data_IF_956851730404
#
_entry.id   IF_956851730404
#
_cell.length_a   1.000
_cell.length_b   1.000
_cell.length_c   1.000
_cell.angle_alpha   90.00
_cell.angle_beta   90.00
_cell.angle_gamma   90.00
#
_symmetry.space_group_name_H-M   'P 1'
#
loop_
_entity.id
_entity.type
_entity.pdbx_description
1 polymer ?
#
# COMPACT_ATOMS: atom_id res chain seq x y z
N UNK A 1 -40.85 27.56 -44.88
CA UNK A 1 -41.44 28.63 -45.72
C UNK A 1 -42.35 29.78 -44.67
N UNK A 2 -42.16 31.28 -45.27
CA UNK A 2 -42.63 32.09 -44.50
C UNK A 2 -43.90 32.28 -43.74
N UNK A 3 -44.06 32.64 -42.61
CA UNK A 3 -44.36 34.01 -42.29
C UNK A 3 -44.13 34.38 -40.70
N UNK A 4 -44.05 35.46 -40.40
CA UNK A 4 -43.85 36.71 -39.88
C UNK A 4 -45.45 36.61 -38.85
N UNK A 5 -44.82 37.15 -37.56
CA UNK A 5 -45.71 38.67 -37.38
C UNK A 5 -44.93 38.84 -35.79
N UNK A 6 -44.62 40.38 -35.89
CA UNK A 6 -44.16 41.19 -34.43
C UNK A 6 -45.36 42.06 -34.76
N UNK A 7 -45.79 42.67 -33.64
CA UNK A 7 -46.27 44.09 -33.84
C UNK A 7 -45.32 44.81 -32.50
N UNK A 8 -45.61 46.11 -32.16
CA UNK A 8 -44.31 46.74 -31.88
C UNK A 8 -45.16 47.68 -30.18
N UNK A 9 -44.42 48.14 -29.23
CA UNK A 9 -44.28 49.15 -28.75
C UNK A 9 -45.40 49.71 -27.69
N UNK A 10 -45.23 49.88 -26.82
CA UNK A 10 -45.06 51.54 -26.37
C UNK A 10 -44.45 51.33 -24.96
N UNK A 11 -43.23 51.58 -24.26
CA UNK A 11 -42.55 53.09 -23.60
C UNK A 11 -44.18 54.21 -23.03
N UNK A 12 -43.55 53.64 -21.59
CA UNK A 12 -44.16 54.99 -20.66
C UNK A 12 -42.88 54.87 -19.37
N UNK A 13 -42.17 56.21 -19.73
CA UNK A 13 -40.89 56.49 -18.66
C UNK A 13 -41.95 57.33 -17.10
N UNK A 14 -41.04 56.76 -16.51
CA UNK A 14 -40.96 58.11 -15.26
C UNK A 14 -39.72 58.22 -14.79
N UNK A 15 -39.05 59.43 -14.52
CA UNK A 15 -37.79 59.77 -14.48
C UNK A 15 -38.01 59.82 -12.30
N UNK A 16 -37.30 59.29 -11.76
CA UNK A 16 -36.55 60.65 -10.46
C UNK A 16 -34.91 60.18 -10.39
N UNK A 17 -34.73 60.88 -10.49
CA UNK A 17 -33.03 61.44 -10.47
C UNK A 17 -32.37 61.71 -9.86
N UNK A 18 -31.20 60.91 -8.99
CA UNK A 18 -30.83 60.84 -8.07
C UNK A 18 -29.11 60.46 -7.88
N UNK A 19 -27.92 61.39 -8.50
CA UNK A 19 -26.71 61.01 -9.15
C UNK A 19 -25.62 61.27 -7.79
N UNK A 20 -25.12 60.09 -7.72
CA UNK A 20 -23.78 60.33 -6.93
C UNK A 20 -22.74 59.13 -7.34
N UNK A 21 -22.08 59.84 -8.24
CA UNK A 21 -20.41 58.64 -8.32
C UNK A 21 -20.45 57.60 -8.72
N UNK A 22 -19.61 57.08 -9.91
CA UNK A 22 -18.69 56.89 -10.38
C UNK A 22 -18.49 55.18 -9.63
N UNK A 23 -18.50 54.16 -10.68
CA UNK A 23 -17.43 53.82 -11.49
C UNK A 23 -16.57 52.51 -11.23
N UNK A 24 -17.31 50.93 -11.14
CA UNK A 24 -16.25 50.26 -11.16
C UNK A 24 -16.11 49.38 -10.48
N UNK A 25 -15.58 47.86 -10.55
CA UNK A 25 -15.55 46.43 -10.22
C UNK A 25 -16.04 46.03 -8.85
N UNK A 26 -17.19 44.76 -9.36
CA UNK A 26 -16.93 43.97 -8.69
C UNK A 26 -16.10 43.14 -8.46
N UNK A 27 -15.20 43.88 -7.00
CA UNK A 27 -14.19 42.76 -6.30
C UNK A 27 -15.08 41.75 -5.51
N UNK A 28 -15.34 40.46 -6.41
CA UNK A 28 -15.21 39.04 -5.80
C UNK A 28 -13.61 39.54 -4.63
N UNK A 29 -14.75 39.59 -3.68
CA UNK A 29 -13.66 39.74 -2.94
C UNK A 29 -13.21 38.07 -2.30
N UNK A 30 -12.40 37.49 -2.72
CA UNK A 30 -11.49 36.46 -2.23
C UNK A 30 -11.17 36.36 -0.82
N UNK A 31 -12.12 36.44 0.04
CA UNK A 31 -11.76 36.14 1.32
C UNK A 31 -11.03 34.73 1.31
N UNK A 32 -9.58 34.57 0.91
CA UNK A 32 -9.08 33.40 1.41
C UNK A 32 -9.64 32.61 2.72
N UNK A 33 -10.42 31.62 2.09
CA UNK A 33 -10.45 30.22 2.47
C UNK A 33 -8.81 30.01 2.64
N UNK A 34 -8.17 29.79 3.55
CA UNK A 34 -7.02 29.18 3.90
C UNK A 34 -6.79 27.67 3.44
N UNK A 35 -7.67 27.03 2.45
CA UNK A 35 -7.57 25.71 2.56
C UNK A 35 -6.18 25.42 2.73
N UNK A 36 -6.22 24.61 4.01
CA UNK A 36 -5.67 24.17 5.02
C UNK A 36 -5.31 23.04 3.83
N UNK A 37 -3.55 23.41 3.83
CA UNK A 37 -3.01 21.93 2.90
C UNK A 37 -3.19 21.23 4.40
N UNK A 38 -2.82 19.94 3.63
CA UNK A 38 -3.66 18.60 4.86
C UNK A 38 -1.97 19.12 5.75
N UNK A 39 -2.17 18.47 7.24
CA UNK A 39 -1.23 18.76 7.29
C UNK A 39 0.27 17.33 6.95
N UNK A 40 1.17 18.30 6.32
CA UNK A 40 2.44 17.76 6.42
C UNK A 40 2.52 17.61 7.85
N UNK A 41 2.41 16.47 8.94
CA UNK A 41 3.28 16.71 10.54
C UNK A 41 4.09 17.31 10.43
N UNK A 42 4.21 18.50 11.37
CA UNK A 42 5.64 19.21 11.87
C UNK A 42 6.39 18.00 12.41
N UNK A 43 8.18 18.22 12.07
CA UNK A 43 8.89 17.23 12.74
C UNK A 43 8.10 17.26 14.72
N UNK A 44 7.68 18.13 14.64
CA UNK A 44 7.13 18.41 16.41
C UNK A 44 6.23 17.13 16.66
N UNK A 45 5.14 17.21 15.65
CA UNK A 45 3.76 16.50 15.69
C UNK A 45 4.39 14.57 15.49
N UNK A 46 5.16 14.91 14.93
CA UNK A 46 5.99 13.27 14.98
C UNK A 46 6.29 12.81 16.05
N UNK A 47 7.37 14.22 16.74
CA UNK A 47 8.11 13.46 17.88
C UNK A 47 6.78 13.16 19.43
N UNK A 48 5.96 14.16 19.25
CA UNK A 48 4.91 14.48 20.27
C UNK A 48 4.40 12.81 19.99
N UNK A 49 4.07 12.25 18.84
CA UNK A 49 3.16 11.32 18.59
C UNK A 49 3.64 9.97 18.51
N UNK A 50 5.38 9.66 18.26
CA UNK A 50 5.89 8.74 18.68
C UNK A 50 6.07 8.55 20.43
N UNK A 51 5.65 9.52 20.85
CA UNK A 51 5.69 9.29 22.55
C UNK A 51 4.40 8.66 22.87
N UNK A 52 3.61 8.52 22.37
CA UNK A 52 2.42 7.99 22.93
C UNK A 52 1.60 6.96 22.96
N UNK A 53 2.86 5.79 21.88
CA UNK A 53 3.19 4.71 21.45
C UNK A 53 2.58 3.65 22.81
N UNK A 54 1.53 2.48 22.70
CA UNK A 54 1.66 1.66 23.08
C UNK A 54 2.90 0.49 23.23
N UNK A 55 3.98 -0.01 23.84
CA UNK A 55 5.01 -0.86 24.23
C UNK A 55 4.22 -2.00 23.16
N UNK A 56 5.32 -1.92 22.32
CA UNK A 56 5.19 -2.98 20.56
C UNK A 56 4.78 -3.89 21.17
N UNK A 57 3.92 -4.90 20.74
CA UNK A 57 4.20 -6.12 20.96
C UNK A 57 5.31 -6.94 20.51
N UNK A 58 5.95 -7.57 21.02
CA UNK A 58 6.94 -8.10 20.25
C UNK A 58 6.70 -8.89 19.33
N UNK A 59 7.15 -8.74 18.00
CA UNK A 59 6.97 -10.05 17.09
C UNK A 59 8.30 -10.07 16.54
N UNK A 60 8.41 -11.37 16.04
CA UNK A 60 9.55 -12.16 16.01
C UNK A 60 9.24 -12.71 14.36
N UNK A 61 10.10 -12.33 13.46
CA UNK A 61 9.64 -13.25 12.23
C UNK A 61 11.16 -14.64 12.36
N UNK A 62 10.28 -15.81 12.13
CA UNK A 62 11.04 -17.06 11.81
C UNK A 62 11.14 -17.20 10.19
N UNK A 63 11.87 -17.58 10.14
CA UNK A 63 12.60 -18.62 8.57
C UNK A 63 12.36 -19.93 8.72
N UNK A 64 11.30 -20.20 8.12
CA UNK A 64 11.75 -21.99 8.21
C UNK A 64 12.64 -22.00 7.67
N UNK A 65 12.95 -23.84 8.22
CA UNK A 65 14.55 -24.53 6.97
C UNK A 65 14.17 -24.92 6.03
N UNK A 66 12.90 -24.96 5.28
CA UNK A 66 12.21 -25.69 4.12
C UNK A 66 10.80 -24.98 4.14
N UNK A 67 10.60 -25.42 2.68
CA UNK A 67 9.01 -24.36 1.96
C UNK A 67 8.15 -25.55 2.68
N UNK A 68 6.84 -24.57 3.40
CA UNK A 68 6.31 -25.53 4.17
C UNK A 68 4.42 -25.33 2.98
N UNK A 69 3.46 -26.54 3.33
CA UNK A 69 2.16 -25.96 2.98
C UNK A 69 1.58 -25.35 3.68
N UNK A 70 0.84 -24.13 3.23
CA UNK A 70 -0.07 -23.63 3.91
C UNK A 70 -1.39 -24.00 5.32
N UNK A 71 -1.52 -24.87 4.84
CA UNK A 71 -2.73 -25.47 5.85
C UNK A 71 -1.91 -26.77 6.81
N UNK A 72 -0.74 -27.12 6.35
CA UNK A 72 -0.23 -27.58 7.39
C UNK A 72 0.71 -26.62 8.24
N UNK A 73 1.09 -25.60 8.18
CA UNK A 73 1.60 -24.40 8.69
C UNK A 73 0.50 -24.09 9.41
N UNK A 74 -0.19 -23.49 8.88
CA UNK A 74 -1.46 -22.93 10.21
C UNK A 74 -2.31 -23.83 10.95
N UNK A 75 -2.39 -25.08 10.78
CA UNK A 75 -2.85 -26.46 11.70
C UNK A 75 -1.35 -26.85 12.71
N UNK A 76 -0.31 -26.65 12.28
CA UNK A 76 0.25 -26.72 13.24
C UNK A 76 0.79 -25.65 14.51
N UNK A 77 1.16 -24.51 13.57
CA UNK A 77 0.68 -23.17 14.72
C UNK A 77 -0.16 -23.29 15.59
N UNK A 78 -1.67 -23.55 15.09
CA UNK A 78 -2.71 -23.52 16.09
C UNK A 78 -2.75 -24.88 17.39
N UNK A 79 -2.19 -26.15 16.32
CA UNK A 79 -1.79 -26.94 18.08
C UNK A 79 -0.87 -26.55 18.58
N UNK A 80 0.26 -26.20 18.49
CA UNK A 80 1.69 -25.57 19.20
C UNK A 80 1.29 -24.24 20.01
N UNK A 81 -0.07 -23.50 19.74
CA UNK A 81 -0.06 -22.30 20.36
C UNK A 81 0.18 -20.95 19.85
N UNK A 82 1.35 -21.32 18.87
CA UNK A 82 1.99 -19.96 17.76
C UNK A 82 1.14 -18.76 17.21
N UNK A 83 1.11 -17.71 17.84
CA UNK A 83 0.38 -16.70 17.04
C UNK A 83 0.73 -16.37 15.76
N UNK A 84 -0.06 -16.84 15.05
CA UNK A 84 0.61 -15.95 13.06
C UNK A 84 0.10 -14.49 12.74
N UNK A 85 1.42 -13.26 12.37
CA UNK A 85 0.53 -12.18 12.56
C UNK A 85 0.60 -12.22 11.20
N UNK A 86 1.46 -12.69 10.38
CA UNK A 86 1.94 -12.49 8.81
C UNK A 86 2.37 -14.15 8.19
N UNK A 87 2.23 -14.31 6.86
CA UNK A 87 3.55 -15.33 6.31
C UNK A 87 3.51 -15.11 4.89
N UNK A 88 4.51 -14.81 4.86
CA UNK A 88 5.83 -14.85 3.65
C UNK A 88 5.43 -16.04 3.24
N UNK A 89 5.47 -15.56 1.87
CA UNK A 89 4.94 -17.07 0.41
C UNK A 89 5.81 -16.85 -0.51
N UNK A 90 6.07 -18.14 -1.25
CA UNK A 90 6.73 -18.82 -2.02
C UNK A 90 5.33 -19.12 -3.48
N UNK A 91 5.30 -18.24 -4.47
CA UNK A 91 3.64 -18.16 -5.53
C UNK A 91 4.46 -18.25 -6.92
N UNK A 92 4.17 -19.39 -7.52
CA UNK A 92 4.96 -19.55 -8.76
C UNK A 92 6.47 -19.13 -8.78
N UNK A 93 7.08 -18.22 -10.21
CA UNK A 93 7.91 -17.38 -10.28
C UNK A 93 7.69 -16.30 -9.92
N UNK A 94 6.86 -15.82 -9.08
CA UNK A 94 6.77 -14.58 -8.02
C UNK A 94 7.00 -15.04 -5.81
N UNK A 95 6.67 -13.48 -5.19
CA UNK A 95 6.53 -13.88 -3.79
C UNK A 95 5.72 -13.35 -3.26
N UNK A 96 5.17 -13.40 -2.04
CA UNK A 96 3.71 -12.91 -1.70
C UNK A 96 3.92 -13.04 -0.13
N UNK A 97 3.13 -12.26 0.17
CA UNK A 97 2.56 -12.09 2.22
C UNK A 97 1.12 -12.17 2.74
N UNK A 98 1.14 -12.94 3.32
CA UNK A 98 -0.20 -12.88 3.93
C UNK A 98 -0.46 -12.27 4.87
N UNK A 99 -1.47 -11.41 5.73
CA UNK A 99 -2.01 -11.37 6.71
C UNK A 99 -2.65 -11.95 7.26
N UNK A 100 -2.40 -12.54 8.41
CA UNK A 100 -3.63 -13.19 8.94
C UNK A 100 -4.55 -12.74 9.57
N UNK A 101 -5.90 -13.17 9.60
CA UNK A 101 -6.94 -12.76 9.86
C UNK A 101 -7.29 -13.29 11.21
N UNK A 102 -7.40 -12.60 12.39
CA UNK A 102 -7.22 -13.09 14.20
C UNK A 102 -8.96 -13.57 13.70
N UNK A 103 -9.67 -13.20 12.92
CA UNK A 103 -11.12 -13.66 13.46
C UNK A 103 -11.69 -15.05 12.80
N UNK A 104 -10.59 -15.56 11.99
CA UNK A 104 -10.96 -16.86 11.20
C UNK A 104 -9.92 -18.34 12.39
N UNK A 105 -10.29 -19.00 11.95
CA UNK A 105 -9.57 -20.54 12.31
C UNK A 105 -8.78 -20.37 11.49
N UNK A 106 -7.40 -21.47 12.00
CA UNK A 106 -6.47 -21.66 10.86
C UNK A 106 -6.77 -22.44 9.45
N UNK A 107 -7.67 -23.19 9.89
CA UNK A 107 -8.08 -23.83 8.68
C UNK A 107 -9.09 -22.87 7.34
N UNK A 108 -9.84 -21.57 8.25
CA UNK A 108 -10.31 -20.49 6.94
C UNK A 108 -8.49 -19.64 6.75
N UNK A 109 -7.89 -19.50 7.56
CA UNK A 109 -7.15 -18.82 6.87
C UNK A 109 -6.63 -19.18 5.70
N UNK A 110 -6.08 -20.27 6.07
CA UNK A 110 -5.37 -21.40 5.13
C UNK A 110 -6.21 -21.69 3.49
N UNK A 111 -7.58 -21.94 4.13
CA UNK A 111 -8.70 -21.21 2.42
C UNK A 111 -8.58 -20.79 2.33
N UNK A 112 -8.63 -19.11 2.61
CA UNK A 112 -8.74 -17.97 2.67
C UNK A 112 -7.95 -17.91 1.35
N UNK A 113 -6.22 -17.38 1.95
CA UNK A 113 -5.36 -17.47 1.50
C UNK A 113 -4.95 -18.29 0.15
N UNK A 114 -5.19 -19.34 0.15
CA UNK A 114 -5.28 -20.13 -1.32
C UNK A 114 -6.13 -20.01 -2.29
N UNK A 115 -7.46 -19.99 -2.27
CA UNK A 115 -8.32 -19.12 -2.75
C UNK A 115 -7.70 -18.00 -3.51
N UNK A 116 -7.60 -17.21 -2.15
CA UNK A 116 -6.84 -15.54 -3.07
C UNK A 116 -5.58 -16.30 -4.00
N UNK A 117 -4.54 -16.58 -3.46
CA UNK A 117 -3.74 -16.94 -4.52
C UNK A 117 -3.99 -17.49 -5.91
N UNK A 118 -5.03 -18.73 -5.97
CA UNK A 118 -5.73 -18.89 -6.83
C UNK A 118 -6.46 -18.13 -7.54
N UNK A 119 -7.18 -16.89 -7.17
CA UNK A 119 -7.91 -16.09 -8.11
C UNK A 119 -6.57 -15.22 -8.85
N UNK A 120 -5.69 -14.77 -7.84
CA UNK A 120 -4.42 -13.74 -8.14
C UNK A 120 -4.05 -14.24 -9.24
N UNK A 121 -3.58 -15.62 -9.50
CA UNK A 121 -2.31 -15.67 -9.57
C UNK A 121 -2.63 -17.48 -10.85
N UNK A 122 -3.32 -17.69 -10.29
CA UNK A 122 -3.85 -19.02 -10.30
C UNK A 122 -3.90 -20.29 -10.40
N UNK A 123 -2.33 -20.62 -9.35
CA UNK A 123 -1.60 -21.55 -8.60
C UNK A 123 -2.11 -21.28 -7.10
N UNK A 124 -1.33 -22.17 -6.55
CA UNK A 124 -0.54 -22.18 -4.97
C UNK A 124 0.48 -21.53 -4.97
N UNK A 125 -0.05 -21.19 -3.31
CA UNK A 125 1.22 -20.60 -2.26
C UNK A 125 2.17 -21.72 -1.66
N UNK A 126 3.11 -22.17 -1.09
CA UNK A 126 3.80 -22.00 0.09
C UNK A 126 4.51 -21.51 0.69
N UNK A 127 4.65 -21.65 2.27
CA UNK A 127 5.03 -20.97 3.45
C UNK A 127 6.27 -20.81 3.77
N UNK A 128 7.25 -19.96 3.19
CA UNK A 128 8.82 -19.28 3.57
C UNK A 128 8.97 -18.85 4.93
N UNK A 129 8.28 -18.80 5.67
CA UNK A 129 8.50 -17.69 6.70
C UNK A 129 7.37 -17.67 7.82
N UNK A 130 7.37 -16.61 8.99
CA UNK A 130 6.10 -16.01 9.82
C UNK A 130 6.18 -15.26 10.62
N UNK A 131 5.76 -14.34 10.96
CA UNK A 131 5.81 -13.37 12.03
C UNK A 131 5.08 -13.69 12.99
N UNK A 132 5.20 -13.79 13.91
CA UNK A 132 5.11 -14.13 15.18
C UNK A 132 4.61 -13.61 16.53
N UNK A 133 3.91 -13.17 17.40
CA UNK A 133 3.44 -12.78 18.58
C UNK A 133 4.38 -13.41 19.49
N UNK A 134 5.24 -12.38 20.22
CA UNK A 134 6.28 -13.50 21.53
C UNK A 134 5.89 -12.67 23.13
N UNK A 135 5.59 -13.42 23.90
CA UNK A 135 5.53 -14.50 23.85
C UNK A 135 3.99 -14.80 23.99
N UNK A 136 3.45 -15.91 23.57
CA UNK A 136 2.30 -16.24 23.54
C UNK A 136 1.85 -16.01 24.33
N UNK A 137 0.28 -14.54 24.28
CA UNK A 137 -0.66 -14.54 25.11
C UNK A 137 -0.88 -15.92 26.04
N UNK A 138 -0.69 -15.80 27.52
CA UNK A 138 -0.94 -16.96 28.27
C UNK A 138 -2.71 -16.44 28.93
N UNK A 139 -3.17 -17.84 27.99
CA UNK A 139 -4.47 -17.83 27.84
C UNK A 139 -4.46 -19.00 28.78
N UNK A 140 -5.17 -18.89 29.98
CA UNK A 140 -6.15 -19.55 30.71
C UNK A 140 -5.85 -20.79 31.27
N UNK A 141 -4.87 -21.08 31.42
CA UNK A 141 -4.35 -22.84 31.94
C UNK A 141 -5.19 -22.74 33.73
N UNK A 142 -6.05 -22.92 33.92
CA UNK A 142 -6.86 -23.16 35.72
C UNK A 142 -5.90 -23.30 36.43
N UNK A 143 -5.60 -22.46 37.33
CA UNK A 143 -4.25 -22.48 38.60
C UNK A 143 -4.50 -24.06 39.00
N UNK A 144 -3.57 -24.83 39.19
CA UNK A 144 -3.85 -26.44 39.95
C UNK A 144 -2.19 -25.66 40.60
N UNK A 145 -2.08 -25.35 41.64
CA UNK A 145 -1.17 -25.08 42.82
C UNK A 145 0.05 -25.91 43.07
N UNK A 146 1.57 -25.31 43.32
CA UNK A 146 2.67 -25.64 43.81
C UNK A 146 3.23 -26.90 44.18
N UNK A 147 4.47 -26.92 44.52
CA UNK A 147 5.27 -26.01 44.34
C UNK A 147 7.18 -25.80 43.98
N UNK A 148 7.73 -25.19 43.67
CA UNK A 148 9.28 -25.29 43.65
C UNK A 148 9.87 -26.29 43.20
N UNK A 149 10.77 -25.83 42.02
CA UNK A 149 11.86 -26.76 41.33
C UNK A 149 12.55 -25.44 40.99
N UNK A 150 13.85 -25.22 41.78
CA UNK A 150 15.07 -24.89 40.43
C UNK A 150 15.27 -25.72 39.57
N UNK A 151 15.16 -25.35 38.41
CA UNK A 151 16.18 -25.37 37.07
C UNK A 151 16.76 -24.67 36.23
N UNK A 152 18.16 -24.06 36.47
CA UNK A 152 18.75 -23.06 35.69
C UNK A 152 18.74 -24.17 34.11
N UNK A 153 17.56 -23.97 33.29
CA UNK A 153 17.44 -24.52 32.15
C UNK A 153 17.34 -23.01 31.23
N UNK A 154 18.15 -23.15 30.08
CA UNK A 154 18.51 -22.85 28.86
C UNK A 154 17.19 -22.03 28.13
N UNK A 155 17.18 -20.58 28.13
CA UNK A 155 16.51 -19.93 27.34
C UNK A 155 16.43 -20.05 26.16
N UNK A 156 15.68 -21.20 25.22
CA UNK A 156 15.53 -21.40 24.16
C UNK A 156 14.66 -20.40 23.71
N UNK A 157 15.37 -19.54 22.91
CA UNK A 157 14.99 -18.64 22.40
C UNK A 157 13.15 -18.88 21.45
N UNK A 158 12.04 -17.85 21.45
CA UNK A 158 11.14 -18.07 20.65
C UNK A 158 11.41 -18.75 19.15
N UNK A 159 12.26 -18.00 18.31
CA UNK A 159 12.79 -19.00 17.55
C UNK A 159 12.88 -20.36 17.35
N UNK A 160 13.95 -20.95 18.32
CA UNK A 160 14.28 -22.33 18.13
C UNK A 160 13.29 -22.79 18.20
N UNK A 161 11.87 -22.55 19.30
CA UNK A 161 10.56 -22.91 19.51
C UNK A 161 9.90 -23.34 18.35
N UNK A 162 9.38 -22.12 17.88
CA UNK A 162 9.12 -22.46 16.22
C UNK A 162 9.53 -22.61 15.18
N UNK A 163 10.74 -23.03 14.63
CA UNK A 163 11.58 -23.40 14.16
C UNK A 163 11.65 -24.92 14.13
N UNK A 164 11.44 -25.65 15.56
CA UNK A 164 11.69 -27.31 16.10
C UNK A 164 9.92 -27.35 15.70
N UNK A 165 8.91 -26.74 16.10
CA UNK A 165 7.39 -26.82 15.76
C UNK A 165 7.11 -27.60 14.20
N UNK A 166 7.79 -26.47 13.41
CA UNK A 166 8.02 -26.70 11.55
C UNK A 166 8.72 -27.93 11.04
N UNK A 167 9.71 -27.78 11.68
CA UNK A 167 10.84 -28.97 11.09
C UNK A 167 10.40 -30.36 11.20
N UNK A 168 9.25 -30.59 11.60
CA UNK A 168 8.64 -32.16 11.15
C UNK A 168 7.64 -31.95 10.37
N UNK A 169 7.56 -30.94 9.51
CA UNK A 169 6.26 -30.85 8.51
C UNK A 169 6.79 -30.97 7.34
N UNK A 170 6.31 -31.83 6.10
CA UNK A 170 7.26 -32.47 5.11
C UNK A 170 7.43 -31.01 4.36
N UNK A 171 8.53 -31.06 3.51
CA UNK A 171 8.86 -30.30 2.40
C UNK A 171 7.81 -30.37 1.32
N UNK A 172 7.24 -29.23 0.61
CA UNK A 172 6.68 -28.79 -0.12
C UNK A 172 7.06 -27.98 -1.33
N UNK A 173 7.27 -28.42 -2.27
CA UNK A 173 7.98 -27.31 -3.51
C UNK A 173 6.86 -26.46 -3.88
N UNK A 174 7.74 -25.33 -4.14
CA UNK A 174 6.49 -24.19 -4.95
C UNK A 174 6.45 -24.78 -6.45
N UNK A 175 5.05 -24.19 -6.75
CA UNK A 175 4.64 -24.65 -8.43
C UNK A 175 5.98 -23.64 -9.05
N UNK A 176 5.79 -23.98 -10.19
CA UNK A 176 6.97 -23.53 -11.45
C UNK A 176 6.02 -22.56 -12.23
N UNK A 177 4.46 -22.28 -11.51
CA UNK A 177 3.81 -21.44 -12.61
C UNK A 177 4.02 -19.77 -12.87
N UNK A 178 3.63 -19.42 -13.71
CA UNK A 178 4.49 -18.04 -14.42
C UNK A 178 2.97 -17.37 -14.08
N UNK A 179 3.12 -16.36 -12.77
CA UNK A 179 2.44 -15.54 -12.35
C UNK A 179 2.38 -14.41 -12.89
N UNK A 180 2.92 -14.00 -14.48
CA UNK A 180 2.99 -12.90 -14.79
C UNK A 180 1.06 -12.68 -15.25
N UNK A 181 0.29 -13.38 -15.37
CA UNK A 181 -1.03 -12.97 -15.69
C UNK A 181 -1.33 -11.59 -14.72
N UNK A 182 -0.82 -11.30 -13.46
CA UNK A 182 -1.28 -10.30 -12.81
C UNK A 182 -0.72 -8.75 -13.15
N UNK A 183 0.45 -9.38 -13.90
CA UNK A 183 0.64 -7.82 -15.24
C UNK A 183 -0.02 -7.72 -16.22
N UNK A 184 -0.17 -8.96 -16.57
CA UNK A 184 -1.00 -9.07 -18.22
C UNK A 184 -2.35 -8.18 -18.30
N UNK A 185 -3.27 -8.26 -16.60
CA UNK A 185 -4.25 -8.04 -16.69
C UNK A 185 -4.22 -6.25 -16.24
N UNK A 186 -3.27 -6.01 -16.04
CA UNK A 186 -3.06 -4.27 -15.87
C UNK A 186 -3.10 -3.91 -17.55
N UNK A 187 -1.69 -4.77 -18.37
CA UNK A 187 -1.02 -4.20 -19.86
C UNK A 187 -2.33 -4.20 -20.52
N UNK A 188 -3.69 -4.94 -20.38
CA UNK A 188 -4.37 -5.44 -21.44
C UNK A 188 -5.45 -4.58 -20.95
N UNK A 189 -5.57 -3.63 -19.88
CA UNK A 189 -6.60 -3.06 -19.26
C UNK A 189 -7.37 -1.94 -20.44
N UNK A 190 -8.29 -1.45 -20.45
CA UNK A 190 -8.59 -0.24 -21.65
C UNK A 190 -8.09 1.05 -20.86
N UNK A 191 -7.53 1.95 -21.25
CA UNK A 191 -6.41 2.92 -20.83
C UNK A 191 -5.19 2.94 -20.77
N UNK A 192 -3.88 1.26 -20.62
CA UNK A 192 -3.19 1.62 -20.11
C UNK A 192 -2.35 1.75 -21.58
N UNK A 193 -2.60 1.10 -22.18
CA UNK A 193 -2.05 1.38 -23.90
C UNK A 193 -1.83 2.54 -24.04
N UNK A 194 -2.36 3.80 -23.71
CA UNK A 194 -1.82 4.53 -23.84
C UNK A 194 -0.76 5.29 -23.19
N UNK A 195 -0.77 5.21 -21.67
CA UNK A 195 0.69 5.48 -20.96
C UNK A 195 1.58 5.18 -21.73
N UNK A 196 1.93 3.94 -22.16
CA UNK A 196 3.34 3.28 -22.11
C UNK A 196 3.75 3.84 -23.94
N UNK A 197 2.54 3.98 -24.82
CA UNK A 197 3.34 4.55 -25.86
C UNK A 197 3.35 5.81 -26.11
N UNK A 198 3.15 6.80 -25.33
CA UNK A 198 3.51 8.13 -25.36
C UNK A 198 5.52 8.46 -25.42
N UNK A 199 5.41 9.09 -26.61
CA UNK A 199 6.90 9.46 -26.65
C UNK A 199 7.29 10.28 -25.53
N UNK A 200 8.43 11.23 -25.03
CA UNK A 200 8.32 11.86 -23.98
C UNK A 200 8.54 13.08 -24.92
N UNK A 201 7.27 14.17 -25.15
CA UNK A 201 7.39 15.60 -25.71
C UNK A 201 7.65 16.43 -24.75
N UNK A 202 7.24 16.56 -23.44
CA UNK A 202 8.26 17.37 -22.10
C UNK A 202 9.55 17.24 -21.33
N UNK A 203 10.07 17.98 -21.36
CA UNK A 203 11.33 17.77 -20.79
C UNK A 203 10.96 17.83 -19.09
N UNK A 204 10.35 16.62 -18.49
CA UNK A 204 9.59 16.26 -17.57
C UNK A 204 10.77 17.08 -16.24
N UNK A 205 9.94 17.56 -14.68
CA UNK A 205 10.73 18.01 -14.39
C UNK A 205 11.65 16.99 -13.71
N UNK A 206 12.98 17.44 -13.16
CA UNK A 206 13.56 16.77 -12.80
C UNK A 206 13.51 16.06 -11.57
N UNK A 207 13.21 14.48 -11.40
CA UNK A 207 13.43 13.78 -10.18
C UNK A 207 14.12 14.42 -9.04
N UNK A 208 14.28 15.02 -7.91
CA UNK A 208 15.21 15.37 -6.94
C UNK A 208 16.51 14.25 -7.13
N UNK A 209 16.15 13.38 -7.05
CA UNK A 209 17.24 12.01 -6.32
C UNK A 209 17.20 11.12 -7.86
N UNK A 210 16.23 11.00 -8.65
CA UNK A 210 16.03 10.08 -9.68
C UNK A 210 15.92 8.84 -8.78
N UNK A 211 15.53 8.16 -7.64
CA UNK A 211 15.46 7.05 -7.40
C UNK A 211 13.89 6.46 -6.94
N UNK A 212 12.66 7.82 -7.60
CA UNK A 212 11.53 7.20 -7.24
C UNK A 212 10.98 6.63 -8.95
N UNK A 213 9.86 5.34 -8.86
CA UNK A 213 9.30 4.85 -10.02
C UNK A 213 9.10 6.44 -10.72
N UNK A 214 9.14 6.30 -11.64
CA UNK A 214 8.57 7.48 -12.55
C UNK A 214 7.59 6.90 -13.87
N UNK A 215 7.32 5.70 -13.90
CA UNK A 215 5.68 4.97 -14.16
C UNK A 215 5.09 4.54 -13.07
N UNK A 216 3.90 4.59 -12.68
CA UNK A 216 3.53 3.47 -12.05
C UNK A 216 1.57 4.00 -12.19
N UNK A 217 1.38 2.95 -12.75
CA UNK A 217 -0.05 2.06 -13.05
C UNK A 217 -0.97 1.59 -11.72
N UNK A 218 -1.82 1.80 -11.57
CA UNK A 218 -2.99 1.11 -10.69
C UNK A 218 -4.01 1.03 -11.65
N UNK A 219 -4.99 -0.45 -11.03
CA UNK A 219 -5.68 -1.12 -11.50
C UNK A 219 -6.64 -1.61 -9.50
N UNK A 220 -8.30 -1.01 -10.51
CA UNK A 220 -9.02 -1.60 -8.94
C UNK A 220 -9.88 -2.59 -9.25
N UNK A 221 -9.91 -3.73 -8.69
CA UNK A 221 -11.30 -4.18 -9.29
C UNK A 221 -11.99 -5.00 -8.38
N UNK A 222 -13.46 -4.65 -8.08
CA UNK A 222 -14.49 -5.18 -7.68
C UNK A 222 -14.90 -6.62 -7.83
N UNK A 223 -15.31 -7.31 -6.54
CA UNK A 223 -15.94 -8.63 -6.60
C UNK A 223 -14.83 -9.30 -6.97
N UNK A 224 -13.60 -9.34 -7.18
CA UNK A 224 -12.77 -10.65 -7.22
C UNK A 224 -12.68 -11.96 -6.61
N UNK A 225 -13.40 -13.16 -6.56
CA UNK A 225 -13.79 -13.68 -5.14
C UNK A 225 -14.25 -13.25 -3.73
N UNK A 226 -15.79 -12.25 -4.23
CA UNK A 226 -15.50 -11.92 -3.19
C UNK A 226 -15.18 -10.71 -2.29
N UNK A 227 -13.71 -10.02 -2.81
CA UNK A 227 -12.86 -9.11 -2.47
C UNK A 227 -12.79 -8.19 -3.16
N UNK A 228 -12.02 -7.04 -2.94
CA UNK A 228 -11.45 -6.07 -3.91
C UNK A 228 -10.27 -6.45 -4.13
N UNK A 229 -10.03 -6.18 -5.17
CA UNK A 229 -8.53 -6.27 -6.08
C UNK A 229 -7.81 -4.73 -6.25
N UNK A 230 -6.58 -4.55 -5.80
CA UNK A 230 -5.68 -3.64 -6.41
C UNK A 230 -4.03 -3.96 -6.79
N UNK A 231 -3.96 -4.18 -8.04
CA UNK A 231 -2.50 -4.38 -8.83
C UNK A 231 -1.91 -2.84 -9.20
N UNK A 232 -1.06 -2.62 -8.69
CA UNK A 232 0.47 -2.26 -8.68
C UNK A 232 1.58 -2.15 -9.77
N UNK A 233 1.11 -1.61 -10.97
CA UNK A 233 2.70 -1.66 -11.91
C UNK A 233 3.43 -0.45 -11.53
N UNK A 234 4.82 -0.72 -11.09
CA UNK A 234 5.72 -0.05 -10.76
C UNK A 234 7.16 0.32 -12.12
N UNK A 235 7.28 0.73 -12.21
CA UNK A 235 8.76 0.73 -13.19
C UNK A 235 9.28 2.52 -13.09
N UNK A 236 10.68 1.65 -13.27
CA UNK A 236 11.80 2.76 -12.82
C UNK A 236 12.78 2.87 -14.30
N UNK A 237 12.41 4.01 -15.31
CA UNK A 237 12.72 3.65 -16.70
C UNK A 237 13.70 5.34 -16.94
N UNK A 238 15.00 5.35 -17.66
CA UNK A 238 15.69 6.39 -18.46
C UNK A 238 16.28 6.68 -17.14
N UNK A 239 15.88 7.74 -16.73
CA UNK A 239 17.20 8.49 -15.67
C UNK A 239 16.38 7.61 -14.49
N UNK A 240 15.57 7.19 -14.28
CA UNK A 240 14.91 6.71 -13.21
C UNK A 240 15.45 5.77 -12.91
N UNK A 241 16.02 4.44 -11.41
CA UNK A 241 16.84 3.83 -11.13
C UNK A 241 16.32 3.78 -9.81
N UNK A 242 15.61 2.19 -9.07
CA UNK A 242 16.01 2.01 -7.80
C UNK A 242 17.22 1.86 -6.97
N UNK A 243 18.57 1.60 -7.66
CA UNK A 243 19.78 1.53 -7.58
C UNK A 243 20.10 2.92 -6.95
N UNK A 244 19.42 4.28 -7.32
CA UNK A 244 19.75 5.38 -6.72
C UNK A 244 19.28 5.89 -5.54
N UNK A 245 18.21 4.66 -4.73
CA UNK A 245 18.25 4.66 -3.66
C UNK A 245 18.91 5.08 -2.43
N UNK A 246 18.74 5.66 -1.17
CA UNK A 246 19.74 5.65 -0.39
C UNK A 246 19.72 4.30 0.35
N UNK A 247 21.19 3.98 1.10
CA UNK A 247 21.20 2.19 1.90
C UNK A 247 20.61 2.99 3.00
N UNK A 248 19.80 1.53 3.45
CA UNK A 248 18.98 1.62 4.68
C UNK A 248 17.92 2.46 4.38
N UNK A 249 17.20 2.64 3.15
CA UNK A 249 15.89 3.03 3.36
C UNK A 249 14.91 2.35 2.56
N UNK A 250 13.90 1.95 3.38
CA UNK A 250 12.25 0.81 2.18
C UNK A 250 11.77 1.93 1.42
N UNK A 251 10.66 1.31 0.86
CA UNK A 251 9.93 2.12 -0.55
C UNK A 251 8.32 1.47 0.36
N UNK A 252 7.40 2.82 0.07
CA UNK A 252 6.11 2.11 0.42
C UNK A 252 5.39 2.81 -1.21
N UNK A 253 4.47 2.37 -1.51
CA UNK A 253 3.75 2.61 -2.32
C UNK A 253 2.14 2.65 -1.92
N UNK A 254 0.99 3.43 -1.80
CA UNK A 254 -0.16 3.41 -1.02
C UNK A 254 -1.32 3.99 -2.07
N UNK A 255 -2.28 3.38 -1.94
CA UNK A 255 -3.57 3.72 -2.58
C UNK A 255 -4.13 4.28 -1.29
N UNK A 256 -4.48 5.24 -0.79
CA UNK A 256 -5.16 6.32 0.29
C UNK A 256 -6.80 6.41 -0.38
N UNK A 257 -7.43 5.83 0.66
CA UNK A 257 -9.15 5.87 0.46
C UNK A 257 -9.31 7.15 1.88
N UNK A 258 -10.05 7.89 0.70
CA UNK A 258 -10.50 9.19 1.67
C UNK A 258 -12.44 8.94 2.25
N UNK A 259 -12.99 8.95 3.38
CA UNK A 259 -14.00 9.03 3.61
C UNK A 259 -14.54 10.59 4.55
N UNK A 260 -14.75 11.65 3.89
CA UNK A 260 -14.92 13.22 4.10
C UNK A 260 -16.17 13.17 5.06
N UNK A 261 -16.90 12.16 5.52
CA UNK A 261 -17.58 11.85 6.73
C UNK A 261 -16.99 11.73 8.12
N UNK A 262 -16.37 11.09 7.92
CA UNK A 262 -15.35 10.87 9.52
C UNK A 262 -14.73 11.96 9.49
N UNK A 263 -13.98 12.06 10.82
CA UNK A 263 -13.73 13.06 12.00
C UNK A 263 -12.39 13.23 10.74
N UNK A 264 -11.43 14.74 10.66
CA UNK A 264 -10.44 15.48 10.34
C UNK A 264 -9.66 15.40 11.46
N UNK A 265 -9.94 14.96 12.69
CA UNK A 265 -8.59 14.77 13.58
C UNK A 265 -8.15 13.73 13.89
N UNK A 266 -6.59 13.42 13.92
CA UNK A 266 -5.91 12.23 14.42
C UNK A 266 -6.13 11.95 15.13
N UNK A 267 -6.73 10.76 15.55
CA UNK A 267 -7.28 9.52 16.30
C UNK A 267 -6.44 8.38 16.34
N UNK A 268 -6.56 7.92 15.01
CA UNK A 268 -5.84 6.33 15.38
C UNK A 268 -5.18 5.87 16.31
N UNK A 269 -4.84 4.97 16.98
CA UNK A 269 -6.07 3.90 16.91
C UNK A 269 -7.51 4.43 17.53
N UNK A 270 -7.52 5.33 17.98
CA UNK A 270 -8.71 5.41 18.73
C UNK A 270 -10.07 5.93 18.22
N UNK A 271 -9.60 5.75 16.69
CA UNK A 271 -11.11 5.71 15.81
C UNK A 271 -12.09 5.54 16.57
N UNK A 272 -13.86 5.88 16.16
CA UNK A 272 -14.83 4.94 16.75
C UNK A 272 -14.51 3.23 15.72
N UNK A 273 -15.08 2.33 16.93
CA UNK A 273 -15.07 1.20 16.17
C UNK A 273 -15.82 0.98 14.97
N UNK A 274 -14.97 -0.22 13.84
CA UNK A 274 -15.62 -0.04 12.60
C UNK A 274 -15.80 1.13 11.80
N UNK A 275 -14.20 2.05 11.77
CA UNK A 275 -14.25 3.19 11.25
C UNK A 275 -13.53 2.51 9.95
N UNK A 276 -12.53 1.28 10.02
CA UNK A 276 -11.59 1.03 8.61
C UNK A 276 -12.33 0.77 8.31
N UNK A 277 -14.00 -0.26 8.29
CA UNK A 277 -14.78 -0.85 7.27
C UNK A 277 -15.64 0.46 6.86
N UNK A 278 -15.67 1.14 7.17
CA UNK A 278 -15.92 2.41 6.43
C UNK A 278 -15.68 3.20 4.90
N UNK A 279 -14.69 2.55 4.82
CA UNK A 279 -14.28 2.82 2.96
C UNK A 279 -14.30 1.75 1.90
N UNK A 280 -14.23 1.79 0.59
CA UNK A 280 -13.99 0.81 -0.22
C UNK A 280 -13.71 -0.37 -0.14
N UNK A 281 -12.06 -0.41 0.03
CA UNK A 281 -11.50 -1.41 1.12
C UNK A 281 -11.61 -1.62 2.35
N UNK A 282 -11.52 -2.27 3.17
CA UNK A 282 -11.19 -2.11 4.97
C UNK A 282 -9.79 -1.82 5.23
N UNK A 283 -9.80 -0.77 5.52
CA UNK A 283 -8.33 -0.33 5.99
C UNK A 283 -7.65 -1.35 6.56
N UNK A 284 -8.17 -1.82 7.62
CA UNK A 284 -7.71 -2.93 8.74
C UNK A 284 -7.23 -3.49 7.85
N UNK A 285 -7.09 -4.32 6.76
CA UNK A 285 -6.17 -5.27 6.11
C UNK A 285 -6.16 -6.53 6.90
N UNK A 286 -6.64 -6.95 7.93
CA UNK A 286 -6.97 -8.69 7.61
C UNK A 286 -7.16 -9.10 6.95
N UNK A 287 -6.58 -10.50 6.49
CA UNK A 287 -6.93 -11.64 5.87
C UNK A 287 -6.28 -11.26 4.52
N UNK A 288 -6.02 -9.49 4.01
CA UNK A 288 -5.07 -9.45 3.23
C UNK A 288 -4.21 -10.29 2.05
N UNK A 289 -4.15 -10.65 1.10
CA UNK A 289 -2.99 -11.38 0.24
C UNK A 289 -2.31 -10.47 -0.82
N UNK A 290 -1.01 -10.36 -0.24
CA UNK A 290 -0.09 -10.08 -1.75
C UNK A 290 0.20 -10.75 -2.53
N UNK A 291 1.14 -10.54 -3.79
CA UNK A 291 1.34 -11.35 -4.75
C UNK A 291 2.09 -10.04 -5.38
N UNK A 292 3.49 -10.78 -5.76
CA UNK A 292 4.32 -9.86 -6.56
C UNK A 292 4.95 -10.32 -7.37
N UNK A 293 5.89 -9.78 -8.74
CA UNK A 293 6.42 -10.69 -9.74
C UNK A 293 7.50 -9.15 -9.83
N UNK A 294 9.23 -9.45 -10.45
CA UNK A 294 9.87 -8.11 -10.68
C UNK A 294 10.29 -9.14 -12.25
N UNK A 295 10.96 -7.89 -12.70
CA UNK A 295 11.56 -7.97 -14.27
C UNK A 295 11.51 -9.26 -14.77
N UNK A 296 9.79 -9.47 -15.18
CA UNK A 296 9.73 -10.16 -16.61
C UNK A 296 10.09 -11.60 -16.28
N UNK A 297 10.56 -11.98 -15.19
CA UNK A 297 10.28 -13.88 -14.91
C UNK A 297 12.04 -13.75 -14.88
N UNK A 298 13.17 -13.62 -14.66
CA UNK A 298 14.53 -13.68 -14.15
C UNK A 298 14.18 -14.10 -12.87
N UNK A 299 14.67 -15.66 -13.16
CA UNK A 299 15.37 -16.38 -11.89
C UNK A 299 16.37 -15.52 -10.96
N UNK A 300 15.98 -16.24 -9.19
CA UNK A 300 14.87 -16.85 -8.57
C UNK A 300 15.42 -16.08 -7.11
N UNK A 301 16.83 -15.89 -6.74
CA UNK A 301 17.01 -15.57 -5.08
C UNK A 301 16.94 -14.32 -4.86
N UNK A 302 16.47 -13.44 -5.60
CA UNK A 302 16.22 -11.94 -5.01
C UNK A 302 14.92 -11.93 -4.31
N UNK A 303 13.76 -13.03 -4.62
CA UNK A 303 12.41 -12.43 -4.05
C UNK A 303 12.17 -11.86 -2.14
N UNK A 304 12.95 -13.04 -1.23
CA UNK A 304 13.42 -13.00 -0.10
C UNK A 304 14.11 -11.95 0.44
N UNK A 305 14.30 -10.97 -0.56
CA UNK A 305 15.67 -9.88 0.23
C UNK A 305 14.83 -8.34 -0.07
N UNK A 306 13.38 -8.59 -0.74
CA UNK A 306 12.99 -7.49 -0.53
C UNK A 306 12.39 -6.79 0.49
N UNK A 307 11.55 -8.34 1.58
CA UNK A 307 11.13 -7.72 3.10
C UNK A 307 9.72 -7.21 2.37
N UNK A 308 8.98 -7.34 1.83
CA UNK A 308 7.37 -6.85 1.76
C UNK A 308 6.71 -7.03 2.91
N UNK A 309 6.58 -5.84 3.42
CA UNK A 309 5.32 -5.71 4.61
C UNK A 309 3.95 -4.85 3.92
N UNK A 310 2.82 -5.07 4.62
CA UNK A 310 1.76 -4.21 4.49
C UNK A 310 1.92 -2.96 5.35
N UNK A 311 1.55 -2.10 4.66
CA UNK A 311 1.61 -0.81 5.71
C UNK A 311 0.04 -0.32 5.88
N UNK A 312 -0.24 -1.02 6.89
CA UNK A 312 -1.30 -0.75 7.71
C UNK A 312 -1.52 -0.22 8.60
N UNK A 313 -0.27 0.19 9.59
CA UNK A 313 0.22 1.28 10.46
C UNK A 313 -0.97 2.78 10.49
N UNK A 314 -1.82 2.91 10.42
CA UNK A 314 -2.62 4.12 9.94
C UNK A 314 -2.51 5.25 11.32
N UNK A 315 -1.85 4.93 12.78
CA UNK A 315 -1.51 5.64 13.84
C UNK A 315 -1.72 7.10 13.21
N UNK A 316 -0.86 7.19 12.77
CA UNK A 316 -0.87 9.12 12.00
C UNK A 316 -1.85 9.64 11.60
N UNK A 317 -2.66 8.62 11.00
CA UNK A 317 -3.52 9.34 10.18
C UNK A 317 -5.16 9.15 10.76
N UNK A 318 -5.19 10.82 10.60
CA UNK A 318 -6.97 11.04 11.04
C UNK A 318 -8.14 9.71 10.34
N UNK A 319 -9.37 9.95 11.21
CA UNK A 319 -10.08 8.74 10.92
C UNK A 319 -10.70 8.96 9.83
N UNK A 320 -10.84 10.01 8.73
CA UNK A 320 -11.27 10.10 7.17
C UNK A 320 -10.64 9.21 6.54
N UNK A 321 -9.15 8.82 6.60
CA UNK A 321 -8.22 8.39 5.90
C UNK A 321 -7.96 6.80 6.38
N UNK A 322 -7.55 6.23 5.23
CA UNK A 322 -7.00 5.05 5.19
C UNK A 322 -6.34 4.49 4.30
N UNK A 323 -5.58 3.60 4.40
CA UNK A 323 -4.03 3.18 3.40
C UNK A 323 -4.91 1.89 2.87
N UNK A 324 -4.16 1.31 1.44
CA UNK A 324 -3.92 0.05 1.11
C UNK A 324 -2.61 0.39 0.59
N UNK A 325 -1.53 0.07 1.73
CA UNK A 325 -0.46 0.23 1.24
C UNK A 325 0.62 -1.05 1.49
N UNK A 326 1.59 -1.06 0.18
CA UNK A 326 2.59 -2.12 0.31
C UNK A 326 3.83 -1.76 0.54
N UNK A 327 4.81 -1.77 1.18
CA UNK A 327 6.19 -1.59 1.68
C UNK A 327 7.34 -2.84 1.22
N UNK A 328 8.49 -2.02 1.00
CA UNK A 328 9.70 -2.95 0.52
C UNK A 328 10.30 -2.27 1.36
N UNK A 329 11.50 -3.23 2.24
CA UNK A 329 11.99 -2.63 3.34
C UNK A 329 13.28 -2.65 2.70
N UNK A 330 13.88 -3.26 1.47
CA UNK A 330 15.15 -3.25 1.21
C UNK A 330 14.50 -3.63 -0.10
N UNK A 331 14.22 -2.00 -1.12
CA UNK A 331 14.24 -1.92 -2.71
C UNK A 331 15.10 -1.92 -3.59
N UNK A 332 16.50 -1.55 -3.17
CA UNK A 332 17.80 -1.71 -3.90
C UNK A 332 17.81 -3.04 -3.80
N UNK A 333 17.49 -4.34 -3.82
CA UNK A 333 17.64 -5.38 -3.64
C UNK A 333 17.51 -6.06 -5.03
N UNK A 334 15.98 -5.34 -5.76
CA UNK A 334 15.52 -5.29 -7.07
C UNK A 334 16.61 -5.84 -7.92
N UNK A 335 16.56 -6.81 -8.89
CA UNK A 335 17.70 -7.19 -9.71
C UNK A 335 17.42 -5.89 -10.78
N UNK A 336 18.65 -5.85 -11.70
CA UNK A 336 18.60 -4.81 -12.52
C UNK A 336 17.76 -5.60 -13.61
N UNK A 337 17.09 -5.04 -14.77
CA UNK A 337 16.82 -5.88 -16.01
C UNK A 337 16.98 -5.16 -17.15
N UNK A 338 17.40 -3.99 -17.17
CA UNK A 338 17.88 -2.76 -18.49
C UNK A 338 17.95 -3.29 -19.60
N UNK A 339 16.21 -3.62 -19.82
CA UNK A 339 15.84 -3.72 -21.13
C UNK A 339 15.12 -1.93 -21.73
N UNK A 340 15.88 -2.43 -23.13
CA UNK A 340 15.55 -1.08 -23.79
C UNK A 340 14.00 -2.26 -24.92
N UNK A 341 12.71 -0.98 -24.07
CA UNK A 341 11.38 -0.92 -24.96
C UNK A 341 11.27 0.32 -25.56
N UNK A 342 10.86 0.08 -26.90
CA UNK A 342 10.31 1.21 -27.59
C UNK A 342 11.33 2.78 -27.56
N UNK A 343 12.90 2.59 -27.55
CA UNK A 343 13.12 3.91 -27.42
C UNK A 343 13.41 4.49 -25.82
N UNK A 344 12.68 3.40 -25.02
CA UNK A 344 12.81 3.81 -23.38
C UNK A 344 13.42 2.36 -23.01
N UNK A 345 14.81 2.84 -21.92
CA UNK A 345 14.80 2.14 -20.97
C UNK A 345 14.80 1.56 -19.71
N UNK A 346 13.97 0.46 -19.16
CA UNK A 346 13.34 0.48 -18.00
C UNK A 346 14.75 -0.29 -17.17
N UNK A 347 14.74 0.28 -16.37
CA UNK A 347 16.07 -0.03 -15.19
C UNK A 347 15.54 -1.05 -14.17
N UNK A 348 14.11 -1.22 -14.10
CA UNK A 348 13.84 -2.55 -13.05
C UNK A 348 11.74 -2.21 -13.66
N UNK A 349 11.72 -3.86 -12.73
CA UNK A 349 9.96 -2.99 -12.93
C UNK A 349 9.39 -4.36 -11.63
N UNK A 350 8.71 -3.73 -11.53
CA UNK A 350 7.82 -4.57 -9.52
C UNK A 350 6.26 -4.54 -9.94
N UNK A 351 5.46 -5.49 -10.27
CA UNK A 351 4.41 -5.88 -10.30
C UNK A 351 3.52 -6.26 -8.89
N UNK A 352 2.79 -5.57 -8.33
CA UNK A 352 2.07 -5.96 -7.26
C UNK A 352 0.57 -6.20 -7.12
N UNK A 353 0.32 -7.40 -6.67
CA UNK A 353 -1.20 -7.29 -7.15
C UNK A 353 -2.02 -8.04 -5.65
N UNK A 354 -2.87 -7.16 -4.69
CA UNK A 354 -3.32 -7.63 -3.39
C UNK A 354 -4.58 -7.82 -3.96
N UNK A 355 -5.36 -8.75 -2.73
CA UNK A 355 -6.40 -9.00 -2.44
C UNK A 355 -6.52 -8.71 -0.77
N UNK A 356 -7.57 -8.11 -1.18
CA UNK A 356 -7.96 -7.08 0.10
C UNK A 356 -9.20 -7.28 0.79
N UNK A 357 -9.67 -6.90 1.84
CA UNK A 357 -11.20 -6.85 1.71
C UNK A 357 -12.21 -6.12 1.65
N UNK A 358 -13.42 -6.09 1.43
CA UNK A 358 -13.60 -5.42 1.27
C UNK A 358 -14.70 -4.09 1.94
N UNK A 359 -14.58 -2.82 2.34
CA UNK A 359 -15.33 -2.24 3.03
C UNK A 359 -16.99 -2.02 3.05
N UNK A 360 -17.44 -1.12 3.48
CA UNK A 360 -19.19 -1.41 3.53
C UNK A 360 -19.07 -0.02 2.72
N UNK A 361 -18.47 0.73 2.36
CA UNK A 361 -18.51 1.65 0.96
C UNK A 361 -18.62 1.15 0.17
N UNK A 362 -19.49 1.21 -1.17
CA UNK A 362 -19.63 1.13 -2.68
C UNK A 362 -18.10 1.93 -3.84
N UNK A 363 -17.62 3.08 -2.96
CA UNK A 363 -17.02 3.17 -3.51
C UNK A 363 -15.95 4.49 -2.16
N UNK A 364 -14.76 5.18 -2.44
CA UNK A 364 -14.06 6.04 -1.69
C UNK A 364 -13.55 7.08 -2.79
N UNK A 365 -13.43 8.34 -2.16
CA UNK A 365 -12.43 9.06 -2.68
C UNK A 365 -11.06 8.31 -2.85
N UNK A 366 -10.06 8.33 -3.86
CA UNK A 366 -8.46 7.78 -3.59
C UNK A 366 -7.70 9.06 -4.08
N UNK A 367 -6.55 8.73 -3.45
CA UNK A 367 -5.22 9.47 -4.09
C UNK A 367 -4.42 8.39 -3.75
N UNK A 368 -2.72 8.41 -4.13
CA UNK A 368 -2.08 7.06 -4.48
C UNK A 368 -0.70 8.62 -4.08
N UNK A 369 0.37 7.40 -3.01
CA UNK A 369 1.59 8.18 -2.95
C UNK A 369 2.58 6.58 -3.78
N UNK A 370 3.96 7.56 -3.74
CA UNK A 370 5.12 6.82 -3.84
C UNK A 370 6.22 7.19 -2.52
N UNK A 371 6.57 6.82 -1.60
CA UNK A 371 7.69 7.12 -0.53
C UNK A 371 8.73 6.26 -0.18
N UNK A 372 9.65 6.79 -0.13
CA UNK A 372 11.06 6.30 0.68
C UNK A 372 10.57 6.83 2.08
N UNK A 373 10.98 5.65 2.81
CA UNK A 373 10.76 5.77 4.29
C UNK A 373 12.03 5.18 4.99
N UNK A 374 12.80 5.61 6.04
CA UNK A 374 14.16 5.00 6.69
C UNK A 374 13.52 3.52 7.46
N UNK A 375 14.59 3.00 6.77
CA UNK A 375 14.27 1.17 6.98
C UNK A 375 15.00 1.38 8.60
N UNK A 376 14.20 2.03 9.97
CA UNK A 376 14.23 1.77 11.04
C UNK A 376 14.65 0.70 11.75
N UNK A 377 13.83 -0.62 10.91
CA UNK A 377 13.67 -1.78 11.76
C UNK A 377 15.10 -2.49 11.17
N UNK A 378 15.91 -2.26 11.36
CA UNK A 378 17.03 -3.12 10.88
C UNK A 378 17.71 -3.70 12.45
N UNK A 379 17.08 -3.21 13.67
CA UNK A 379 17.57 -3.59 15.05
C UNK A 379 16.42 -4.91 14.94
N UNK A 380 15.56 -4.79 13.94
CA UNK A 380 14.21 -5.97 14.38
C UNK A 380 14.49 -7.30 13.16
N UNK A 381 16.29 -7.40 12.18
CA UNK A 381 16.21 -8.04 11.40
C UNK A 381 15.36 -7.49 10.11
N UNK A 382 14.29 -7.27 10.06
CA UNK A 382 13.69 -6.98 8.56
C UNK A 382 12.60 -5.92 8.92
N UNK A 383 12.25 -5.46 7.87
CA UNK A 383 11.12 -4.52 7.72
C UNK A 383 9.91 -4.78 8.24
N UNK A 384 8.90 -3.99 9.12
CA UNK A 384 7.84 -3.74 9.67
C UNK A 384 7.29 -2.64 9.62
N UNK A 385 5.99 -2.60 8.92
CA UNK A 385 5.58 -1.21 9.23
C UNK A 385 5.36 -0.23 10.40
N UNK A 386 5.49 -0.95 11.83
CA UNK A 386 5.66 -0.52 12.76
C UNK A 386 6.62 -0.12 13.41
N UNK A 387 7.74 0.13 12.60
CA UNK A 387 9.12 0.67 12.88
C UNK A 387 9.69 1.48 11.39
N UNK A 388 8.71 1.42 9.76
CA UNK A 388 9.63 1.92 8.91
C UNK A 388 8.83 3.51 9.25
N UNK A 389 9.66 3.92 8.60
CA UNK A 389 9.97 5.67 8.23
C UNK A 389 9.81 6.17 9.77
N UNK A 390 9.98 5.50 10.86
CA UNK A 390 10.05 6.69 12.18
C UNK A 390 11.19 7.77 12.41
N UNK A 391 12.56 7.63 11.82
CA UNK A 391 13.58 8.57 11.40
C UNK A 391 13.90 8.99 10.30
N UNK A 392 13.82 10.13 10.09
CA UNK A 392 14.76 10.19 8.56
C UNK A 392 13.62 10.88 7.83
N UNK A 393 14.36 12.27 6.63
CA UNK A 393 13.33 12.84 5.87
C UNK A 393 14.36 12.17 4.68
N UNK A 394 13.95 11.84 3.17
CA UNK A 394 14.63 11.96 2.46
C UNK A 394 13.84 12.68 1.07
N UNK A 395 14.52 13.34 -0.07
CA UNK A 395 15.88 13.67 0.47
C UNK A 395 16.19 14.96 1.22
N UNK A 396 17.23 14.39 2.34
CA UNK A 396 17.47 15.67 3.49
C UNK A 396 17.26 17.16 2.68
N UNK A 397 16.25 18.56 4.05
CA UNK A 397 16.04 19.73 3.24
C UNK A 397 17.33 20.29 2.12
N UNK A 398 18.32 20.01 2.56
CA UNK A 398 19.75 20.32 1.62
C UNK A 398 19.48 19.91 -0.11
N UNK A 399 18.68 19.19 -0.68
CA UNK A 399 18.75 18.87 -2.02
C UNK A 399 17.46 19.32 -1.97
N UNK A 400 16.80 19.99 -1.50
CA UNK A 400 15.65 20.64 -2.18
C UNK A 400 14.16 20.40 -1.51
N UNK A 401 14.05 19.66 -1.73
CA UNK A 401 13.15 18.89 -1.21
C UNK A 401 12.24 18.30 0.36
N UNK A 402 10.76 18.62 0.52
CA UNK A 402 10.33 18.52 2.20
C UNK A 402 10.25 17.12 2.51
N UNK A 403 9.72 16.17 1.26
CA UNK A 403 9.35 14.75 1.17
C UNK A 403 9.91 14.13 -0.24
N UNK A 404 10.41 13.35 -0.27
CA UNK A 404 10.49 12.46 -1.45
C UNK A 404 9.10 11.61 -1.55
N UNK A 405 7.89 12.19 -1.90
CA UNK A 405 6.80 11.81 -1.55
C UNK A 405 6.23 12.01 -2.91
N UNK A 406 5.69 11.16 -3.74
CA UNK A 406 5.11 11.59 -4.99
C UNK A 406 3.27 11.58 -5.11
N UNK A 407 3.53 12.47 -4.73
CA UNK A 407 1.69 12.14 -4.09
C UNK A 407 0.77 12.52 -5.45
N UNK A 408 -0.46 11.66 -6.15
CA UNK A 408 -1.30 11.88 -6.97
C UNK A 408 -2.26 11.90 -6.07
N UNK A 409 -3.19 13.23 -7.00
CA UNK A 409 -5.05 13.66 -6.97
C UNK A 409 -5.38 13.23 -5.62
N UNK A 410 -4.39 13.90 -4.59
CA UNK A 410 -5.07 14.02 -2.57
C UNK A 410 -6.06 15.24 -2.47
N UNK A 411 -6.04 16.29 -3.66
CA UNK A 411 -6.84 17.35 -3.79
C UNK A 411 -7.90 17.20 -4.56
N UNK A 412 -8.05 16.39 -5.89
CA UNK A 412 -8.76 16.37 -6.41
C UNK A 412 -10.42 15.29 -6.20
N UNK A 413 -10.50 14.82 -4.90
CA UNK A 413 -11.38 14.02 -4.80
C UNK A 413 -12.60 13.12 -5.83
N UNK A 414 -11.17 12.44 -6.64
CA UNK A 414 -11.87 11.50 -7.37
C UNK A 414 -12.35 10.43 -6.69
N UNK A 415 -13.55 9.52 -7.07
CA UNK A 415 -13.83 8.20 -6.70
C UNK A 415 -12.86 7.34 -7.48
N UNK A 416 -12.97 5.95 -6.57
CA UNK A 416 -12.10 5.37 -7.04
C UNK A 416 -12.18 4.52 -8.19
N UNK A 417 -11.67 5.32 -9.35
CA UNK A 417 -11.22 4.94 -10.69
C UNK A 417 -10.89 3.52 -11.34
N UNK A 418 -11.55 2.84 -11.80
CA UNK A 418 -11.16 1.55 -12.52
C UNK A 418 -9.38 1.07 -12.77
N UNK A 419 -9.15 2.69 -13.35
CA UNK A 419 -7.37 2.69 -13.73
C UNK A 419 -7.52 3.91 -13.12
N UNK A 420 -6.10 4.01 -13.23
CA UNK A 420 -4.99 5.39 -13.15
C UNK A 420 -4.16 5.22 -12.87
N UNK A 421 -2.85 6.35 -13.82
CA UNK A 421 -1.69 6.02 -13.79
C UNK A 421 -1.31 7.52 -13.59
N UNK A 422 0.79 7.26 -13.45
CA UNK A 422 1.31 8.35 -13.57
C UNK A 422 2.59 8.02 -14.53
N UNK A 423 2.72 8.51 -15.46
CA UNK A 423 4.40 8.11 -15.95
C UNK A 423 4.54 9.78 -16.00
N UNK A 424 6.03 9.99 -15.62
CA UNK A 424 7.35 11.35 -16.07
C UNK A 424 7.33 11.62 -17.67
N UNK A 425 6.36 10.61 -18.26
CA UNK A 425 6.72 10.51 -19.78
C UNK A 425 5.21 10.77 -20.68
N UNK A 426 4.10 10.78 -19.85
CA UNK A 426 3.10 10.93 -20.21
C UNK A 426 2.70 12.32 -20.86
N UNK A 427 2.02 12.55 -22.08
CA UNK A 427 2.06 14.03 -22.71
C UNK A 427 0.84 14.73 -21.98
N UNK A 428 0.06 14.03 -21.09
CA UNK A 428 -0.77 14.85 -19.94
C UNK A 428 -0.99 14.26 -19.13
N UNK A 429 -1.99 14.98 -18.06
CA UNK A 429 -1.88 14.52 -16.77
C UNK A 429 -3.07 13.73 -17.11
N UNK A 430 -2.83 12.37 -15.85
CA UNK A 430 -3.80 11.08 -16.27
C UNK A 430 -5.39 11.50 -15.77
N UNK A 431 -6.09 11.36 -16.61
CA UNK A 431 -7.42 11.28 -16.45
C UNK A 431 -7.94 10.42 -15.88
N UNK A 432 -8.79 9.86 -14.68
CA UNK A 432 -9.33 9.14 -13.78
C UNK A 432 -10.03 8.77 -14.74
N UNK A 433 -10.23 7.48 -15.33
CA UNK A 433 -11.12 6.82 -16.00
C UNK A 433 -12.77 6.62 -15.57
N UNK A 434 -13.47 7.31 -16.12
CA UNK A 434 -14.88 7.12 -15.14
C UNK A 434 -15.56 5.38 -15.47
N UNK A 435 -16.02 4.99 -14.47
CA UNK A 435 -16.88 3.54 -14.37
C UNK A 435 -17.95 3.57 -14.87
#
# INVERSE_FOLDING_TARGET
MKTENRPTRPWARHHLTGVLATISALAVLLGSGALAAPAQATTDDIAQYYSARPDSVKTEKVELDHNVDVADTFKEADKQGIHILSAELLVGNGGGLYQYDPNLSASKNAESLQSQIKNLTGTSAVVTALEVLYPPKKGSQKQQSSPSATAQGSAVKGEDQVRRAFAGLDETDPTDDDISRIRDDVENSPGTAESHMLKPQANGVPAETNAHPNNVSFRTDDNVGGKRKVTYDIQWMDKSDIKNAPDGWGLEVELYQYNYKLSDVIQRPACPKGTDEKFWADAGLHGTTITYLFNNKKNSSAKAKLEPYLDNNHWSDPCYQGGIGVGFGKPKTLPRWDETILDTKIHQRLTVAMSVPKGNAAWSHIGAASSFVAYNCQAKGKADTDCMGQVGIWPEDKMGGISDMLLLNKNRKWKTPTYFSWSANAVKRPAGLPR
#
